data_IF_735303782102
#
_entry.id   IF_735303782102
#
_cell.length_a   1.000
_cell.length_b   1.000
_cell.length_c   1.000
_cell.angle_alpha   90.00
_cell.angle_beta   90.00
_cell.angle_gamma   90.00
#
_symmetry.space_group_name_H-M   'P 1'
#
loop_
_entity.id
_entity.type
_entity.pdbx_description
1 polymer ?
#
# COMPACT_ATOMS: atom_id res chain seq x y z
N UNK A 1 1.88 15.41 -18.14
CA UNK A 1 3.05 15.22 -16.89
C UNK A 1 3.76 13.90 -16.79
N UNK A 2 5.00 14.21 -16.83
CA UNK A 2 6.05 12.55 -16.81
C UNK A 2 6.16 12.54 -15.37
N UNK A 3 5.57 11.49 -14.57
CA UNK A 3 6.08 11.24 -13.57
C UNK A 3 7.58 11.20 -13.02
N UNK A 4 7.94 11.99 -11.51
CA UNK A 4 9.83 11.88 -11.26
C UNK A 4 9.84 10.59 -11.15
N UNK A 5 10.65 10.41 -11.24
CA UNK A 5 11.50 8.60 -10.77
C UNK A 5 11.20 8.85 -9.32
N UNK A 6 11.18 9.50 -8.09
CA UNK A 6 10.62 9.23 -6.44
C UNK A 6 9.16 9.05 -6.53
N UNK A 7 8.51 9.54 -7.56
CA UNK A 7 7.20 8.96 -7.95
C UNK A 7 6.85 7.89 -8.81
N UNK A 8 7.41 7.68 -9.69
CA UNK A 8 7.26 5.86 -9.84
C UNK A 8 7.74 5.01 -8.73
N UNK A 9 8.68 5.13 -8.44
CA UNK A 9 9.17 4.36 -7.23
C UNK A 9 8.02 4.12 -6.49
N UNK A 10 7.85 5.09 -5.41
CA UNK A 10 6.54 4.95 -4.67
C UNK A 10 5.60 4.39 -5.62
N UNK A 11 4.79 4.16 -6.78
CA UNK A 11 3.55 3.44 -7.68
C UNK A 11 4.13 2.81 -7.53
N UNK A 12 5.02 1.85 -7.67
CA UNK A 12 5.87 0.82 -7.64
C UNK A 12 5.58 -0.03 -6.17
N UNK A 13 6.00 0.83 -5.28
CA UNK A 13 6.10 0.06 -3.75
C UNK A 13 4.48 0.22 -3.29
N UNK A 14 3.36 1.01 -3.54
CA UNK A 14 2.04 0.84 -3.56
C UNK A 14 1.45 -0.55 -4.57
N UNK A 15 1.87 -0.73 -5.56
CA UNK A 15 1.14 -1.77 -6.47
C UNK A 15 1.86 -2.90 -5.33
N UNK A 16 2.91 -3.12 -5.10
CA UNK A 16 3.72 -4.05 -3.71
C UNK A 16 2.55 -4.03 -2.65
N UNK A 17 2.73 -3.19 -2.02
CA UNK A 17 1.70 -3.53 -0.70
C UNK A 17 0.60 -3.55 -1.43
N UNK A 18 -0.17 -3.18 -2.01
CA UNK A 18 -1.69 -3.82 -2.43
C UNK A 18 -1.49 -5.30 -2.38
N UNK A 19 -0.53 -5.75 -3.43
CA UNK A 19 -0.53 -7.18 -3.64
C UNK A 19 -0.17 -7.78 -2.07
N UNK A 20 0.52 -7.64 -1.68
CA UNK A 20 0.67 -7.89 -0.33
C UNK A 20 -0.37 -7.91 0.56
N UNK A 21 -1.58 -6.88 1.04
CA UNK A 21 -2.85 -7.03 1.23
C UNK A 21 -3.48 -7.97 0.66
N UNK A 22 -3.30 -8.50 -0.84
CA UNK A 22 -4.37 -9.37 -1.40
C UNK A 22 -3.73 -10.61 -0.54
N UNK A 23 -2.31 -10.84 -1.03
CA UNK A 23 -1.79 -12.12 -0.61
C UNK A 23 -2.21 -12.86 0.77
N UNK A 24 -1.95 -11.60 2.03
CA UNK A 24 -2.54 -11.46 3.35
C UNK A 24 -3.97 -12.02 3.33
N UNK A 25 -4.97 -11.49 2.48
CA UNK A 25 -6.25 -11.61 2.45
C UNK A 25 -6.51 -12.84 2.56
N UNK A 26 -5.97 -13.89 1.18
CA UNK A 26 -6.16 -14.81 0.73
C UNK A 26 -5.70 -16.26 1.46
N UNK A 27 -4.90 -15.21 2.33
CA UNK A 27 -4.22 -16.64 3.75
C UNK A 27 -5.03 -16.56 5.13
N UNK A 28 -5.37 -15.32 5.19
CA UNK A 28 -6.69 -15.03 6.36
C UNK A 28 -7.93 -16.00 5.76
N UNK A 29 -8.32 -15.73 4.92
CA UNK A 29 -9.49 -16.47 4.36
C UNK A 29 -9.48 -18.06 4.34
N UNK A 30 -8.20 -19.04 4.26
CA UNK A 30 -7.92 -19.80 4.76
C UNK A 30 -7.86 -20.53 5.69
N UNK A 31 -7.02 -19.58 6.69
CA UNK A 31 -6.18 -19.80 8.18
C UNK A 31 -7.60 -19.71 8.90
N UNK A 32 -8.15 -18.80 8.61
CA UNK A 32 -9.56 -18.53 9.79
C UNK A 32 -10.42 -19.61 10.21
N UNK A 33 -10.78 -20.43 9.01
CA UNK A 33 -11.82 -21.22 9.14
C UNK A 33 -11.20 -22.39 10.10
N UNK A 34 -9.86 -22.55 9.82
CA UNK A 34 -9.49 -23.66 10.76
C UNK A 34 -9.13 -23.20 11.97
N UNK A 35 -8.52 -22.20 12.16
CA UNK A 35 -7.98 -21.65 13.80
C UNK A 35 -8.85 -20.78 14.57
N UNK A 36 -9.74 -20.40 13.64
CA UNK A 36 -10.73 -19.08 14.67
C UNK A 36 -10.10 -17.74 15.23
N UNK A 37 -10.83 -16.81 15.61
CA UNK A 37 -10.68 -15.81 16.25
C UNK A 37 -9.82 -15.37 17.09
N UNK A 38 -9.67 -16.45 17.96
CA UNK A 38 -8.54 -16.17 19.10
C UNK A 38 -7.29 -16.40 18.57
N UNK A 39 -7.15 -17.28 17.56
CA UNK A 39 -5.88 -17.67 16.94
C UNK A 39 -4.53 -16.11 16.89
N UNK A 40 -3.82 -16.28 17.07
CA UNK A 40 -2.64 -15.03 17.00
C UNK A 40 -2.47 -15.05 15.81
N UNK A 41 -2.05 -16.17 14.90
CA UNK A 41 -1.98 -15.74 13.44
C UNK A 41 -2.93 -15.28 12.47
N UNK A 42 -4.15 -15.60 12.89
CA UNK A 42 -5.47 -14.80 12.37
C UNK A 42 -5.31 -13.46 12.64
N UNK A 43 -5.11 -12.90 13.85
CA UNK A 43 -5.35 -11.64 14.20
C UNK A 43 -4.22 -11.26 13.63
N UNK A 44 -2.84 -11.80 13.57
CA UNK A 44 -1.56 -11.11 12.73
C UNK A 44 -1.94 -10.55 11.50
N UNK A 45 -2.37 -11.45 10.90
CA UNK A 45 -2.64 -11.92 9.07
C UNK A 45 -3.92 -10.44 8.96
N UNK A 46 -4.92 -10.38 9.87
CA UNK A 46 -5.40 -9.57 9.89
C UNK A 46 -5.40 -7.96 9.99
N UNK A 47 -4.17 -7.90 10.91
CA UNK A 47 -3.23 -6.51 11.63
C UNK A 47 -2.32 -6.60 9.90
N UNK A 48 -2.12 -7.05 9.63
CA UNK A 48 -0.48 -7.13 7.86
C UNK A 48 -1.63 -6.96 6.94
N UNK A 49 -2.90 -7.08 6.95
CA UNK A 49 -3.72 -6.68 5.46
C UNK A 49 -4.06 -5.22 5.81
N UNK A 50 -4.91 -4.92 7.28
CA UNK A 50 -4.84 -3.38 7.24
C UNK A 50 -3.12 -2.58 6.89
N UNK A 51 -2.57 -2.86 7.50
CA UNK A 51 -1.06 -2.04 7.19
C UNK A 51 -0.68 -2.26 6.11
N UNK A 52 -0.99 -3.18 4.79
CA UNK A 52 -0.45 -2.98 3.77
C UNK A 52 -1.19 -2.33 2.79
N UNK A 53 -2.80 -2.72 3.43
CA UNK A 53 -3.78 -2.03 2.35
C UNK A 53 -3.34 0.02 2.85
N UNK A 54 -3.23 0.28 3.77
CA UNK A 54 -3.51 1.60 4.03
C UNK A 54 -2.05 2.53 3.79
N UNK A 55 -0.74 1.38 3.76
CA UNK A 55 0.21 1.89 3.31
C UNK A 55 0.56 1.83 1.50
N UNK A 56 -0.42 0.98 0.69
CA UNK A 56 -0.52 0.81 -0.33
C UNK A 56 -1.30 2.39 -1.03
N UNK A 57 -2.85 2.59 0.00
CA UNK A 57 -3.13 3.82 -0.06
C UNK A 57 -2.37 5.56 -0.07
N UNK A 58 -1.54 5.27 0.87
CA UNK A 58 -0.63 6.46 0.74
C UNK A 58 0.23 6.41 -0.08
N UNK A 59 1.09 5.75 -0.70
CA UNK A 59 2.11 5.27 -1.49
C UNK A 59 1.28 5.73 -2.66
N UNK A 60 -0.29 5.35 -3.10
CA UNK A 60 -0.55 6.20 -4.33
C UNK A 60 -0.99 6.72 -4.35
N UNK A 61 -0.91 7.84 -3.21
CA UNK A 61 -1.57 9.26 -3.30
C UNK A 61 -0.18 10.20 -3.35
N UNK A 62 0.75 9.52 -2.98
CA UNK A 62 2.36 10.58 -3.21
C UNK A 62 2.59 10.15 -4.64
N UNK A 63 2.09 8.76 -5.17
CA UNK A 63 2.44 8.68 -6.64
C UNK A 63 2.04 9.48 -7.71
N UNK A 64 0.97 10.04 -7.06
CA UNK A 64 0.52 11.22 -8.15
C UNK A 64 0.39 12.52 -8.28
N UNK A 65 0.27 12.79 -9.66
CA UNK A 65 1.76 14.31 -10.21
C UNK A 65 0.67 15.49 -9.28
N UNK A 66 1.43 16.61 -8.58
CA UNK A 66 0.41 17.60 -8.08
C UNK A 66 0.00 18.12 -8.82
N UNK A 67 -1.61 18.85 -8.62
CA UNK A 67 -2.87 19.09 -9.21
C UNK A 67 -2.60 20.84 -9.56
N UNK A 68 -1.40 21.19 -8.93
CA UNK A 68 -1.34 22.85 -9.38
C UNK A 68 0.30 22.19 -10.13
N UNK A 69 0.32 24.10 -11.31
CA UNK A 69 1.35 24.06 -11.72
C UNK A 69 2.67 24.56 -10.66
N UNK A 70 3.86 23.98 -10.36
CA UNK A 70 4.61 24.24 -9.54
C UNK A 70 5.38 25.18 -9.56
N UNK A 71 5.81 26.30 -8.77
CA UNK A 71 6.08 27.28 -8.97
C UNK A 71 7.81 27.16 -9.42
N UNK A 72 8.73 28.16 -10.61
CA UNK A 72 9.94 27.78 -10.76
C UNK A 72 11.13 27.18 -9.71
N UNK A 73 10.66 28.04 -8.31
CA UNK A 73 11.27 27.62 -7.01
C UNK A 73 10.63 26.31 -6.40
N UNK A 74 9.83 25.38 -6.70
CA UNK A 74 9.17 24.36 -6.08
C UNK A 74 9.81 22.90 -7.09
N UNK A 75 10.37 23.18 -8.55
CA UNK A 75 10.54 22.30 -9.22
C UNK A 75 11.94 22.08 -8.38
N UNK A 76 12.79 22.35 -8.15
CA UNK A 76 14.09 22.22 -7.62
C UNK A 76 14.02 21.91 -6.07
N UNK A 77 13.94 20.37 -5.65
CA UNK A 77 14.76 19.99 -4.63
C UNK A 77 14.23 18.15 -5.04
#
# INVERSE_FOLDING_TARGET
MKRSFGKKVAFGFSVLSYAGSIAAMVLFAFVFPQRGAADPVAASLLATIFFLASCGVVLYFISQPPRYELQPWDQGQ
#
